data_IF_750932739401
#
_entry.id   IF_750932739401
#
_cell.length_a   1.000
_cell.length_b   1.000
_cell.length_c   1.000
_cell.angle_alpha   90.00
_cell.angle_beta   90.00
_cell.angle_gamma   90.00
#
_symmetry.space_group_name_H-M   'P 1'
#
loop_
_entity.id
_entity.type
_entity.pdbx_description
1 polymer ?
2 non-polymer ?
3 non-polymer ?
4 non-polymer ?
5 water ?
#
# COMPACT_ATOMS: atom_id res chain seq x y z
N UNK A 4 21.60 -4.44 8.66
CA UNK A 4 21.03 -3.78 7.45
C UNK A 4 19.55 -4.16 7.32
N UNK A 5 19.27 -5.41 6.98
CA UNK A 5 17.88 -5.94 6.97
C UNK A 5 17.73 -7.12 7.91
N UNK A 6 16.67 -7.15 8.71
CA UNK A 6 16.27 -8.31 9.54
C UNK A 6 15.01 -8.95 8.94
N UNK A 7 14.93 -10.28 8.90
CA UNK A 7 13.74 -11.04 8.39
C UNK A 7 13.02 -11.62 9.60
N UNK A 8 11.76 -11.26 9.88
CA UNK A 8 11.02 -11.67 11.10
C UNK A 8 10.10 -12.82 10.72
N UNK A 9 10.22 -13.92 11.41
CA UNK A 9 9.33 -15.11 11.31
C UNK A 9 9.16 -15.63 12.73
N UNK A 10 7.93 -15.76 13.20
CA UNK A 10 7.67 -16.25 14.58
C UNK A 10 6.76 -17.48 14.49
N UNK A 11 7.15 -18.57 15.18
CA UNK A 11 6.32 -19.78 15.30
C UNK A 11 5.15 -19.53 16.29
N UNK A 12 5.08 -18.34 16.94
CA UNK A 12 3.91 -17.90 17.76
C UNK A 12 2.68 -17.71 16.87
N UNK A 13 2.90 -17.53 15.57
CA UNK A 13 1.86 -17.19 14.56
C UNK A 13 1.74 -18.28 13.53
N UNK A 14 0.60 -18.30 12.79
CA UNK A 14 0.44 -19.17 11.63
C UNK A 14 1.61 -18.83 10.69
N UNK A 15 2.24 -19.85 10.16
CA UNK A 15 3.40 -19.70 9.25
C UNK A 15 3.03 -18.87 8.04
N UNK A 16 3.96 -18.00 7.61
CA UNK A 16 3.99 -17.47 6.23
C UNK A 16 4.45 -18.61 5.31
N UNK A 17 3.55 -19.42 4.77
CA UNK A 17 3.95 -20.51 3.86
C UNK A 17 4.57 -19.94 2.57
N UNK A 18 5.59 -20.63 2.08
CA UNK A 18 6.30 -20.28 0.83
C UNK A 18 7.05 -18.97 0.91
N UNK A 19 7.12 -18.23 -0.22
CA UNK A 19 8.15 -17.18 -0.35
C UNK A 19 7.89 -15.80 0.29
N UNK A 20 7.46 -15.73 1.53
CA UNK A 20 7.33 -14.46 2.26
C UNK A 20 7.51 -14.73 3.75
N UNK A 21 7.66 -13.66 4.52
CA UNK A 21 7.95 -13.67 5.96
C UNK A 21 6.94 -12.79 6.68
N UNK A 22 6.81 -12.97 7.98
CA UNK A 22 5.92 -12.18 8.84
C UNK A 22 6.19 -10.70 8.72
N UNK A 23 7.46 -10.29 8.67
CA UNK A 23 7.85 -8.87 8.58
C UNK A 23 9.32 -8.75 8.18
N UNK A 24 9.72 -7.57 7.74
CA UNK A 24 11.14 -7.19 7.65
C UNK A 24 11.37 -5.95 8.50
N UNK A 25 12.65 -5.71 8.82
CA UNK A 25 13.04 -4.48 9.55
C UNK A 25 14.22 -3.90 8.79
N UNK A 26 14.08 -2.70 8.24
CA UNK A 26 15.11 -2.00 7.42
C UNK A 26 15.12 -0.54 7.88
N UNK A 27 16.28 0.05 8.15
CA UNK A 27 16.39 1.51 8.36
C UNK A 27 15.40 1.95 9.46
N UNK A 28 15.28 1.15 10.51
CA UNK A 28 14.57 1.46 11.77
C UNK A 28 13.06 1.39 11.63
N UNK A 29 12.61 0.80 10.52
CA UNK A 29 11.17 0.64 10.18
C UNK A 29 10.85 -0.86 10.05
N UNK A 30 9.71 -1.23 10.62
CA UNK A 30 9.10 -2.56 10.41
C UNK A 30 8.04 -2.49 9.28
N UNK A 31 8.10 -3.45 8.38
CA UNK A 31 7.11 -3.63 7.28
C UNK A 31 6.48 -5.01 7.53
N UNK A 32 5.25 -5.05 8.01
CA UNK A 32 4.58 -6.34 8.24
C UNK A 32 4.04 -6.84 6.91
N UNK A 33 3.91 -8.16 6.81
CA UNK A 33 2.97 -8.77 5.85
C UNK A 33 1.53 -8.40 6.26
N UNK A 34 0.58 -8.41 5.33
CA UNK A 34 -0.84 -8.43 5.70
C UNK A 34 -1.15 -9.61 6.61
N UNK A 35 -1.74 -9.39 7.77
CA UNK A 35 -2.24 -10.47 8.64
C UNK A 35 -3.72 -10.76 8.32
N UNK A 36 -4.04 -12.06 8.34
CA UNK A 36 -5.43 -12.56 8.12
C UNK A 36 -5.76 -13.38 9.37
N UNK A 37 -7.07 -13.55 9.62
CA UNK A 37 -7.55 -14.07 10.90
C UNK A 37 -7.40 -15.58 11.04
N UNK A 38 -6.13 -16.05 10.95
CA UNK A 38 -5.71 -17.43 11.31
C UNK A 38 -5.11 -17.47 12.72
N UNK A 39 -5.36 -18.59 13.39
CA UNK A 39 -4.66 -18.98 14.64
C UNK A 39 -3.40 -19.76 14.28
N UNK A 40 -2.66 -20.26 15.27
CA UNK A 40 -1.33 -20.86 15.01
C UNK A 40 -1.49 -22.19 14.27
N UNK A 41 -2.68 -22.82 14.27
CA UNK A 41 -3.00 -24.03 13.48
C UNK A 41 -3.35 -23.70 12.01
N UNK A 42 -3.40 -22.41 11.67
CA UNK A 42 -3.65 -21.95 10.29
C UNK A 42 -5.10 -22.08 9.89
N UNK A 43 -6.01 -22.04 10.87
CA UNK A 43 -7.47 -22.10 10.67
C UNK A 43 -8.08 -20.69 10.83
N UNK A 44 -9.10 -20.36 10.04
CA UNK A 44 -9.89 -19.12 10.27
C UNK A 44 -10.61 -19.24 11.62
N UNK A 45 -10.46 -18.23 12.47
CA UNK A 45 -10.89 -18.33 13.90
C UNK A 45 -12.39 -18.29 14.01
N UNK A 46 -13.08 -17.55 13.15
CA UNK A 46 -14.54 -17.26 13.26
C UNK A 46 -15.09 -16.76 11.92
N UNK A 47 -16.38 -16.98 11.63
CA UNK A 47 -17.07 -16.30 10.50
C UNK A 47 -17.33 -14.82 10.85
N UNK A 48 -17.37 -14.47 12.12
CA UNK A 48 -17.70 -13.11 12.67
C UNK A 48 -16.63 -12.06 12.35
N UNK A 49 -17.02 -10.95 11.73
CA UNK A 49 -16.04 -9.93 11.24
C UNK A 49 -15.34 -9.25 12.42
N UNK A 50 -15.99 -9.03 13.57
CA UNK A 50 -15.31 -8.45 14.77
C UNK A 50 -14.28 -9.46 15.34
N UNK A 51 -14.63 -10.73 15.50
CA UNK A 51 -13.71 -11.82 15.92
C UNK A 51 -12.50 -11.90 14.96
N UNK A 52 -12.76 -11.88 13.64
CA UNK A 52 -11.70 -11.84 12.62
C UNK A 52 -10.80 -10.60 12.83
N UNK A 53 -11.33 -9.35 12.99
CA UNK A 53 -10.54 -8.12 13.18
C UNK A 53 -9.66 -8.25 14.43
N UNK A 54 -10.19 -8.85 15.50
CA UNK A 54 -9.43 -9.00 16.75
C UNK A 54 -8.25 -9.98 16.56
N UNK A 55 -8.45 -11.05 15.79
CA UNK A 55 -7.41 -12.07 15.60
C UNK A 55 -6.31 -11.42 14.75
N UNK A 56 -6.71 -10.64 13.75
CA UNK A 56 -5.70 -9.95 12.90
C UNK A 56 -4.82 -9.01 13.77
N UNK A 57 -5.43 -8.23 14.65
CA UNK A 57 -4.76 -7.23 15.48
C UNK A 57 -3.93 -7.92 16.57
N UNK A 58 -4.40 -9.04 17.10
CA UNK A 58 -3.62 -9.87 18.07
C UNK A 58 -2.38 -10.43 17.36
N UNK A 59 -2.53 -10.93 16.13
CA UNK A 59 -1.43 -11.41 15.27
C UNK A 59 -0.43 -10.28 15.07
N UNK A 60 -0.91 -9.08 14.73
CA UNK A 60 -0.02 -7.95 14.44
C UNK A 60 0.71 -7.52 15.73
N UNK A 61 0.05 -7.60 16.89
CA UNK A 61 0.73 -7.22 18.15
C UNK A 61 1.96 -8.13 18.32
N UNK A 62 1.82 -9.41 18.00
CA UNK A 62 2.93 -10.41 18.13
C UNK A 62 4.01 -10.09 17.08
N UNK A 63 3.62 -9.86 15.83
CA UNK A 63 4.63 -9.48 14.79
C UNK A 63 5.50 -8.30 15.27
N UNK A 64 4.85 -7.27 15.76
CA UNK A 64 5.49 -6.04 16.20
C UNK A 64 6.41 -6.40 17.36
N UNK A 65 5.92 -7.15 18.34
CA UNK A 65 6.75 -7.55 19.53
C UNK A 65 8.03 -8.20 19.01
N UNK A 66 7.91 -9.19 18.15
CA UNK A 66 9.04 -9.95 17.56
C UNK A 66 9.96 -9.07 16.69
N UNK A 67 9.49 -7.95 16.17
CA UNK A 67 10.27 -7.11 15.25
C UNK A 67 10.93 -5.97 16.05
N UNK A 68 10.67 -5.91 17.35
CA UNK A 68 11.11 -4.86 18.30
C UNK A 68 10.34 -3.56 18.16
N UNK A 69 9.03 -3.62 17.90
CA UNK A 69 8.11 -2.46 17.83
C UNK A 69 6.90 -2.75 18.73
N UNK A 70 5.88 -1.91 18.67
CA UNK A 70 4.61 -2.03 19.39
C UNK A 70 3.59 -1.19 18.61
N UNK A 71 2.35 -1.32 19.04
CA UNK A 71 1.18 -0.65 18.41
C UNK A 71 1.36 0.85 18.55
N UNK A 72 2.01 1.29 19.65
CA UNK A 72 2.17 2.75 19.89
C UNK A 72 3.22 3.34 18.95
N UNK A 73 3.95 2.51 18.20
CA UNK A 73 4.98 2.93 17.24
C UNK A 73 4.50 2.84 15.76
N UNK A 74 3.22 2.55 15.53
CA UNK A 74 2.71 2.31 14.14
C UNK A 74 2.57 3.67 13.46
N UNK A 75 3.18 3.81 12.28
CA UNK A 75 3.03 5.00 11.41
C UNK A 75 1.77 4.89 10.54
N UNK A 76 1.53 3.70 9.99
CA UNK A 76 0.52 3.60 8.90
C UNK A 76 -0.05 2.19 8.93
N UNK A 77 -1.36 2.13 8.83
CA UNK A 77 -2.08 0.86 8.62
C UNK A 77 -2.83 0.92 7.29
N UNK A 78 -2.86 -0.20 6.59
CA UNK A 78 -3.84 -0.38 5.50
C UNK A 78 -4.79 -1.53 5.83
N UNK A 79 -6.09 -1.25 5.79
CA UNK A 79 -7.16 -2.23 6.11
C UNK A 79 -7.79 -2.60 4.77
N UNK A 80 -7.62 -3.85 4.35
CA UNK A 80 -8.26 -4.36 3.15
C UNK A 80 -9.45 -5.17 3.65
N UNK A 81 -10.67 -4.84 3.21
CA UNK A 81 -11.88 -5.54 3.70
C UNK A 81 -12.74 -6.10 2.54
N UNK A 82 -13.56 -7.07 2.88
CA UNK A 82 -14.44 -7.76 1.91
C UNK A 82 -15.73 -6.95 1.76
N UNK A 83 -16.14 -6.20 2.78
CA UNK A 83 -17.50 -5.55 2.76
C UNK A 83 -17.47 -4.26 3.55
N UNK A 84 -17.50 -3.14 2.81
CA UNK A 84 -17.52 -1.76 3.38
C UNK A 84 -18.73 -1.65 4.34
N UNK A 85 -19.76 -2.50 4.20
CA UNK A 85 -20.92 -2.47 5.15
C UNK A 85 -20.46 -2.97 6.53
N UNK A 86 -19.40 -3.78 6.64
CA UNK A 86 -18.82 -4.23 7.94
C UNK A 86 -17.95 -3.11 8.56
N UNK A 87 -17.70 -1.96 7.92
CA UNK A 87 -16.65 -1.01 8.36
C UNK A 87 -16.86 -0.54 9.82
N UNK A 88 -18.09 -0.26 10.25
CA UNK A 88 -18.28 0.28 11.63
C UNK A 88 -17.84 -0.81 12.63
N UNK A 89 -18.30 -2.05 12.42
CA UNK A 89 -17.97 -3.25 13.24
C UNK A 89 -16.45 -3.43 13.31
N UNK A 90 -15.78 -3.45 12.16
CA UNK A 90 -14.27 -3.51 12.12
C UNK A 90 -13.68 -2.33 12.89
N UNK A 91 -14.14 -1.10 12.62
CA UNK A 91 -13.57 0.14 13.23
C UNK A 91 -13.70 0.10 14.76
N UNK A 92 -14.77 -0.45 15.29
CA UNK A 92 -15.01 -0.57 16.77
C UNK A 92 -13.85 -1.37 17.37
N UNK A 93 -13.54 -2.51 16.74
CA UNK A 93 -12.46 -3.40 17.27
C UNK A 93 -11.10 -2.72 17.08
N UNK A 94 -10.83 -2.20 15.88
CA UNK A 94 -9.58 -1.45 15.61
C UNK A 94 -9.33 -0.36 16.67
N UNK A 95 -10.37 0.38 17.05
CA UNK A 95 -10.29 1.48 18.02
C UNK A 95 -9.89 0.99 19.42
N UNK A 96 -10.15 -0.27 19.72
CA UNK A 96 -9.74 -0.84 21.02
C UNK A 96 -8.20 -0.99 21.02
N UNK A 97 -7.58 -1.25 19.88
CA UNK A 97 -6.11 -1.46 19.82
C UNK A 97 -5.41 -0.13 19.60
N UNK A 98 -6.07 0.78 18.87
CA UNK A 98 -5.51 2.13 18.59
C UNK A 98 -6.35 3.19 19.30
N UNK A 99 -6.17 3.32 20.62
CA UNK A 99 -6.93 4.31 21.43
C UNK A 99 -6.11 5.58 21.63
N UNK A 100 -5.00 5.48 22.38
CA UNK A 100 -4.14 6.67 22.64
C UNK A 100 -3.37 7.01 21.37
N UNK A 101 -2.83 5.99 20.70
CA UNK A 101 -2.08 6.19 19.45
C UNK A 101 -3.05 5.96 18.30
N UNK A 102 -3.07 6.93 17.40
CA UNK A 102 -3.95 6.87 16.21
C UNK A 102 -3.07 7.10 14.99
N UNK A 103 -2.57 6.04 14.34
CA UNK A 103 -1.73 6.23 13.18
C UNK A 103 -2.51 6.60 11.92
N UNK A 104 -1.78 6.87 10.86
CA UNK A 104 -2.36 7.11 9.54
C UNK A 104 -3.00 5.79 9.05
N UNK A 105 -4.03 5.89 8.24
CA UNK A 105 -4.80 4.71 7.84
C UNK A 105 -5.43 4.93 6.46
N UNK A 106 -5.55 3.87 5.68
CA UNK A 106 -6.44 3.73 4.50
C UNK A 106 -7.26 2.44 4.63
N UNK A 107 -8.53 2.48 4.27
CA UNK A 107 -9.44 1.33 4.36
C UNK A 107 -10.12 1.25 3.00
N UNK A 108 -9.97 0.14 2.26
CA UNK A 108 -10.65 -0.10 0.97
C UNK A 108 -11.32 -1.49 0.94
N UNK A 109 -12.43 -1.55 0.22
CA UNK A 109 -13.08 -2.84 -0.06
C UNK A 109 -12.45 -3.44 -1.29
N UNK A 110 -11.81 -4.59 -1.13
CA UNK A 110 -11.30 -5.42 -2.24
C UNK A 110 -12.33 -6.40 -2.77
N UNK A 111 -12.00 -7.10 -3.87
CA UNK A 111 -12.89 -8.12 -4.46
C UNK A 111 -12.86 -9.38 -3.58
N UNK A 112 -11.66 -9.74 -3.12
CA UNK A 112 -11.47 -11.06 -2.47
C UNK A 112 -10.15 -11.04 -1.69
N UNK A 113 -10.16 -11.72 -0.54
CA UNK A 113 -8.96 -11.85 0.33
C UNK A 113 -8.57 -13.32 0.41
N UNK A 114 -7.31 -13.61 0.80
CA UNK A 114 -6.84 -14.98 0.93
C UNK A 114 -7.77 -15.76 1.86
N UNK A 115 -8.14 -16.92 1.37
CA UNK A 115 -8.95 -17.88 2.17
C UNK A 115 -10.35 -17.30 2.39
N UNK A 116 -10.82 -16.34 1.58
CA UNK A 116 -12.17 -15.76 1.69
C UNK A 116 -12.37 -15.13 3.07
N UNK A 117 -11.29 -14.73 3.73
CA UNK A 117 -11.41 -13.93 4.95
C UNK A 117 -12.09 -12.59 4.67
N UNK A 118 -12.55 -11.93 5.72
CA UNK A 118 -13.27 -10.62 5.69
C UNK A 118 -12.40 -9.39 5.94
N UNK A 119 -11.22 -9.56 6.48
CA UNK A 119 -10.38 -8.38 6.82
C UNK A 119 -8.93 -8.81 6.78
N UNK A 120 -8.05 -7.91 6.32
CA UNK A 120 -6.58 -8.17 6.23
C UNK A 120 -5.88 -6.84 6.51
N UNK A 121 -5.00 -6.80 7.51
CA UNK A 121 -4.34 -5.52 7.85
C UNK A 121 -2.82 -5.65 7.80
N UNK A 122 -2.19 -4.71 7.15
CA UNK A 122 -0.70 -4.55 7.12
C UNK A 122 -0.32 -3.24 7.81
N UNK A 123 0.85 -3.24 8.45
CA UNK A 123 1.39 -2.08 9.22
C UNK A 123 2.79 -1.72 8.73
N UNK A 124 3.10 -0.42 8.81
CA UNK A 124 4.45 0.17 8.86
C UNK A 124 4.64 0.85 10.23
N UNK A 125 5.69 0.40 10.92
CA UNK A 125 5.95 0.78 12.34
C UNK A 125 7.42 1.14 12.55
N UNK A 126 7.66 2.04 13.51
CA UNK A 126 9.02 2.45 13.95
C UNK A 126 9.55 1.43 14.98
N UNK A 127 10.82 1.05 14.87
CA UNK A 127 11.54 0.32 15.95
C UNK A 127 11.36 1.07 17.29
N UNK A 128 11.13 0.31 18.37
CA UNK A 128 11.27 0.63 19.84
C UNK A 128 9.88 0.76 20.46
N UNK B 5 8.43 10.11 16.44
CA UNK B 5 7.11 10.12 15.70
C UNK B 5 6.24 11.33 16.09
N UNK B 6 5.83 12.11 15.09
CA UNK B 6 4.82 13.19 15.21
C UNK B 6 3.48 12.74 14.59
N UNK B 7 2.37 13.04 15.27
CA UNK B 7 0.96 12.90 14.81
C UNK B 7 0.54 14.21 14.12
N UNK B 8 -0.10 14.12 12.96
CA UNK B 8 -0.57 15.33 12.20
C UNK B 8 -2.10 15.27 12.18
N UNK B 9 -2.75 16.30 12.73
CA UNK B 9 -4.20 16.50 12.55
C UNK B 9 -4.37 17.97 12.24
N UNK B 10 -5.01 18.31 11.14
CA UNK B 10 -5.17 19.73 10.73
C UNK B 10 -6.64 20.10 10.87
N UNK B 11 -6.91 21.30 11.42
CA UNK B 11 -8.30 21.84 11.50
C UNK B 11 -8.80 22.30 10.13
N UNK B 12 -7.89 22.45 9.17
CA UNK B 12 -8.19 22.94 7.80
C UNK B 12 -9.04 21.89 7.08
N UNK B 13 -8.97 20.62 7.52
CA UNK B 13 -9.62 19.45 6.87
C UNK B 13 -10.66 18.83 7.79
N UNK B 14 -11.69 18.15 7.24
CA UNK B 14 -12.66 17.44 8.05
C UNK B 14 -11.92 16.44 8.95
N UNK B 15 -12.27 16.47 10.24
CA UNK B 15 -11.66 15.63 11.30
C UNK B 15 -11.62 14.18 10.85
N UNK B 16 -10.47 13.50 11.03
CA UNK B 16 -10.39 12.03 11.03
C UNK B 16 -11.42 11.53 12.06
N UNK B 17 -12.36 10.70 11.61
CA UNK B 17 -13.37 10.14 12.53
C UNK B 17 -12.74 8.94 13.24
N UNK B 18 -12.65 9.07 14.58
CA UNK B 18 -12.21 8.01 15.48
C UNK B 18 -10.72 7.71 15.31
N UNK B 19 -10.34 6.42 15.19
CA UNK B 19 -9.02 5.98 15.64
C UNK B 19 -7.95 6.12 14.55
N UNK B 20 -7.91 7.23 13.85
CA UNK B 20 -6.80 7.53 12.91
C UNK B 20 -6.50 9.03 12.92
N UNK B 21 -5.32 9.40 12.42
CA UNK B 21 -4.80 10.78 12.24
C UNK B 21 -4.64 11.09 10.75
N UNK B 22 -4.58 12.38 10.38
CA UNK B 22 -4.39 12.83 8.97
C UNK B 22 -3.07 12.32 8.39
N UNK B 23 -2.01 12.26 9.19
CA UNK B 23 -0.67 11.77 8.80
C UNK B 23 0.12 11.52 10.08
N UNK B 24 1.15 10.70 9.93
CA UNK B 24 2.26 10.58 10.90
C UNK B 24 3.53 11.03 10.19
N UNK B 25 4.54 11.44 10.97
CA UNK B 25 5.91 11.76 10.50
C UNK B 25 6.84 10.96 11.39
N UNK B 26 7.70 10.15 10.79
CA UNK B 26 8.65 9.27 11.51
C UNK B 26 9.86 9.11 10.62
N UNK B 27 11.07 9.09 11.21
CA UNK B 27 12.39 8.99 10.52
C UNK B 27 12.37 9.74 9.19
N UNK B 28 11.96 11.02 9.19
CA UNK B 28 12.09 11.92 8.03
C UNK B 28 11.05 11.67 6.96
N UNK B 29 10.03 10.85 7.23
CA UNK B 29 8.99 10.49 6.24
C UNK B 29 7.60 10.79 6.81
N UNK B 30 6.72 11.28 5.94
CA UNK B 30 5.28 11.51 6.17
C UNK B 30 4.54 10.32 5.56
N UNK B 31 3.71 9.67 6.36
CA UNK B 31 2.68 8.70 5.91
C UNK B 31 1.30 9.35 6.00
N UNK B 32 0.66 9.68 4.88
CA UNK B 32 -0.71 10.21 4.92
C UNK B 32 -1.74 9.06 4.97
N UNK B 33 -2.81 9.29 5.70
CA UNK B 33 -4.07 8.58 5.52
C UNK B 33 -4.52 8.80 4.07
N UNK B 34 -5.25 7.84 3.54
CA UNK B 34 -5.93 7.99 2.26
C UNK B 34 -6.94 9.10 2.35
N UNK B 35 -6.89 10.05 1.45
CA UNK B 35 -7.80 11.22 1.41
C UNK B 35 -8.93 10.85 0.45
N UNK B 36 -10.14 11.16 0.87
CA UNK B 36 -11.35 11.06 0.03
C UNK B 36 -11.88 12.48 -0.20
N UNK B 37 -12.68 12.64 -1.28
CA UNK B 37 -13.12 13.96 -1.75
C UNK B 37 -14.20 14.58 -0.84
N UNK B 38 -13.88 14.81 0.44
CA UNK B 38 -14.78 15.57 1.36
C UNK B 38 -14.34 17.04 1.39
N UNK B 39 -15.29 18.00 1.35
CA UNK B 39 -15.00 19.43 1.67
C UNK B 39 -14.87 19.60 3.19
N UNK B 40 -14.54 20.79 3.69
CA UNK B 40 -14.30 21.02 5.15
C UNK B 40 -15.57 20.72 5.99
N UNK B 41 -16.78 20.81 5.41
CA UNK B 41 -18.05 20.39 6.08
C UNK B 41 -18.14 18.86 6.15
N UNK B 42 -17.16 18.12 5.64
CA UNK B 42 -17.21 16.65 5.52
C UNK B 42 -18.34 16.19 4.62
N UNK B 43 -18.58 16.88 3.50
CA UNK B 43 -19.53 16.47 2.44
C UNK B 43 -18.73 16.06 1.20
N UNK B 44 -19.23 15.09 0.44
CA UNK B 44 -18.64 14.71 -0.89
C UNK B 44 -18.84 15.91 -1.82
N UNK B 45 -17.75 16.51 -2.26
CA UNK B 45 -17.79 17.83 -2.96
C UNK B 45 -18.74 17.71 -4.16
N UNK B 46 -18.78 16.57 -4.86
CA UNK B 46 -19.31 16.44 -6.24
C UNK B 46 -19.41 14.98 -6.70
N UNK B 47 -20.34 14.67 -7.62
CA UNK B 47 -20.43 13.37 -8.32
C UNK B 47 -19.30 13.24 -9.36
N UNK B 48 -18.84 14.36 -9.91
CA UNK B 48 -17.86 14.42 -11.02
C UNK B 48 -16.50 13.91 -10.51
N UNK B 49 -15.91 12.93 -11.20
CA UNK B 49 -14.65 12.27 -10.76
C UNK B 49 -13.44 13.24 -10.84
N UNK B 50 -13.49 14.26 -11.68
CA UNK B 50 -12.36 15.21 -11.81
C UNK B 50 -12.43 16.20 -10.64
N UNK B 51 -13.62 16.64 -10.23
CA UNK B 51 -13.84 17.47 -9.02
C UNK B 51 -13.41 16.64 -7.82
N UNK B 52 -13.76 15.36 -7.79
CA UNK B 52 -13.37 14.52 -6.62
C UNK B 52 -11.85 14.41 -6.58
N UNK B 53 -11.19 14.19 -7.71
CA UNK B 53 -9.71 14.02 -7.74
C UNK B 53 -9.09 15.33 -7.24
N UNK B 54 -9.59 16.47 -7.75
CA UNK B 54 -9.12 17.81 -7.30
C UNK B 54 -9.22 17.95 -5.78
N UNK B 55 -10.35 17.58 -5.17
CA UNK B 55 -10.58 17.76 -3.71
C UNK B 55 -9.60 16.86 -2.97
N UNK B 56 -9.48 15.62 -3.41
CA UNK B 56 -8.50 14.70 -2.79
C UNK B 56 -7.12 15.37 -2.78
N UNK B 57 -6.65 15.91 -3.90
CA UNK B 57 -5.26 16.40 -4.04
C UNK B 57 -5.10 17.72 -3.27
N UNK B 58 -6.14 18.56 -3.24
CA UNK B 58 -6.19 19.78 -2.39
C UNK B 58 -6.10 19.34 -0.92
N UNK B 59 -6.83 18.29 -0.53
CA UNK B 59 -6.78 17.81 0.86
C UNK B 59 -5.36 17.32 1.17
N UNK B 60 -4.72 16.56 0.28
CA UNK B 60 -3.35 16.02 0.50
C UNK B 60 -2.32 17.16 0.49
N UNK B 61 -2.55 18.22 -0.28
CA UNK B 61 -1.62 19.39 -0.35
C UNK B 61 -1.51 19.99 1.06
N UNK B 62 -2.64 20.16 1.73
CA UNK B 62 -2.73 20.73 3.10
C UNK B 62 -2.13 19.75 4.11
N UNK B 63 -2.43 18.46 4.04
CA UNK B 63 -1.79 17.48 4.99
C UNK B 63 -0.26 17.61 4.88
N UNK B 64 0.28 17.59 3.67
CA UNK B 64 1.74 17.63 3.43
C UNK B 64 2.36 18.91 4.04
N UNK B 65 1.67 20.04 3.90
CA UNK B 65 2.15 21.36 4.41
C UNK B 65 2.20 21.27 5.94
N UNK B 66 1.10 20.82 6.55
CA UNK B 66 0.97 20.67 8.04
C UNK B 66 2.03 19.69 8.56
N UNK B 67 2.39 18.70 7.76
CA UNK B 67 3.39 17.68 8.11
C UNK B 67 4.81 18.21 7.90
N UNK B 68 4.96 19.35 7.21
CA UNK B 68 6.24 20.00 6.91
C UNK B 68 6.89 19.41 5.68
N UNK B 69 6.07 18.96 4.73
CA UNK B 69 6.43 18.35 3.43
C UNK B 69 5.69 19.12 2.33
N UNK B 70 5.77 18.66 1.08
CA UNK B 70 5.17 19.34 -0.09
C UNK B 70 5.01 18.30 -1.19
N UNK B 71 4.38 18.66 -2.32
CA UNK B 71 4.08 17.72 -3.43
C UNK B 71 5.37 17.37 -4.17
N UNK B 72 6.35 18.27 -4.21
CA UNK B 72 7.64 18.00 -4.89
C UNK B 72 8.52 17.08 -4.05
N UNK B 73 8.12 16.70 -2.84
CA UNK B 73 8.82 15.79 -1.88
C UNK B 73 8.22 14.37 -1.91
N UNK B 74 7.20 14.15 -2.75
CA UNK B 74 6.45 12.86 -2.66
C UNK B 74 7.33 11.76 -3.24
N UNK B 75 7.41 10.61 -2.54
CA UNK B 75 8.13 9.40 -2.97
C UNK B 75 7.17 8.49 -3.73
N UNK B 76 5.97 8.31 -3.18
CA UNK B 76 5.06 7.21 -3.61
C UNK B 76 3.62 7.66 -3.38
N UNK B 77 2.78 7.49 -4.41
CA UNK B 77 1.33 7.65 -4.38
C UNK B 77 0.65 6.29 -4.63
N UNK B 78 -0.43 6.03 -3.90
CA UNK B 78 -1.33 4.91 -4.24
C UNK B 78 -2.69 5.50 -4.57
N UNK B 79 -3.20 5.23 -5.76
CA UNK B 79 -4.50 5.77 -6.21
C UNK B 79 -5.48 4.60 -6.22
N UNK B 80 -6.41 4.59 -5.28
CA UNK B 80 -7.53 3.65 -5.30
C UNK B 80 -8.73 4.27 -6.04
N UNK B 81 -9.24 3.56 -7.06
CA UNK B 81 -10.40 4.09 -7.81
C UNK B 81 -11.55 3.09 -7.88
N UNK B 82 -12.74 3.60 -8.10
CA UNK B 82 -13.94 2.72 -8.23
C UNK B 82 -14.11 2.28 -9.69
N UNK B 83 -13.59 3.03 -10.66
CA UNK B 83 -13.92 2.75 -12.08
C UNK B 83 -12.75 3.09 -13.02
N UNK B 84 -12.12 2.06 -13.56
CA UNK B 84 -10.90 2.11 -14.42
C UNK B 84 -11.26 2.97 -15.65
N UNK B 85 -12.56 3.13 -15.95
CA UNK B 85 -13.05 3.96 -17.09
C UNK B 85 -12.74 5.43 -16.77
N UNK B 86 -12.59 5.80 -15.50
CA UNK B 86 -12.31 7.19 -15.02
C UNK B 86 -10.80 7.50 -15.03
N UNK B 87 -9.94 6.55 -15.38
CA UNK B 87 -8.49 6.62 -15.13
C UNK B 87 -7.90 7.81 -15.92
N UNK B 88 -8.23 7.94 -17.21
CA UNK B 88 -7.78 9.08 -18.07
C UNK B 88 -8.17 10.40 -17.41
N UNK B 89 -9.42 10.58 -17.01
CA UNK B 89 -9.86 11.84 -16.34
C UNK B 89 -9.14 12.07 -15.01
N UNK B 90 -9.04 11.06 -14.15
CA UNK B 90 -8.27 11.22 -12.88
C UNK B 90 -6.82 11.62 -13.16
N UNK B 91 -6.18 10.97 -14.12
CA UNK B 91 -4.74 11.14 -14.44
C UNK B 91 -4.52 12.60 -14.90
N UNK B 92 -5.47 13.13 -15.66
CA UNK B 92 -5.42 14.52 -16.19
C UNK B 92 -5.32 15.50 -15.00
N UNK B 93 -6.17 15.33 -13.99
CA UNK B 93 -6.14 16.19 -12.77
C UNK B 93 -4.83 15.92 -12.02
N UNK B 94 -4.47 14.64 -11.90
CA UNK B 94 -3.31 14.25 -11.06
C UNK B 94 -2.04 14.90 -11.64
N UNK B 95 -1.92 14.93 -12.96
CA UNK B 95 -0.76 15.49 -13.67
C UNK B 95 -0.68 16.99 -13.49
N UNK B 96 -1.78 17.65 -13.12
CA UNK B 96 -1.74 19.11 -12.80
C UNK B 96 -0.97 19.33 -11.49
N UNK B 97 -1.09 18.41 -10.52
CA UNK B 97 -0.45 18.51 -9.19
C UNK B 97 1.00 17.99 -9.28
N UNK B 98 1.24 17.01 -10.16
CA UNK B 98 2.53 16.31 -10.34
C UNK B 98 3.00 16.57 -11.78
N UNK B 99 3.40 17.82 -12.05
CA UNK B 99 3.98 18.20 -13.37
C UNK B 99 5.49 18.33 -13.25
N UNK B 100 5.98 19.12 -12.29
CA UNK B 100 7.45 19.30 -12.13
C UNK B 100 8.01 17.99 -11.52
N UNK B 101 7.31 17.42 -10.54
CA UNK B 101 7.75 16.22 -9.80
C UNK B 101 6.87 15.03 -10.21
N UNK B 102 7.48 13.90 -10.57
CA UNK B 102 6.71 12.67 -10.92
C UNK B 102 7.08 11.54 -9.97
N UNK B 103 6.28 11.35 -8.90
CA UNK B 103 6.56 10.27 -7.96
C UNK B 103 6.32 8.86 -8.54
N UNK B 104 6.74 7.85 -7.80
CA UNK B 104 6.29 6.46 -8.07
C UNK B 104 4.80 6.41 -7.72
N UNK B 105 4.11 5.51 -8.41
CA UNK B 105 2.65 5.39 -8.29
C UNK B 105 2.22 3.94 -8.49
N UNK B 106 1.15 3.54 -7.79
CA UNK B 106 0.37 2.32 -8.07
C UNK B 106 -1.10 2.75 -8.25
N UNK B 107 -1.82 2.17 -9.20
CA UNK B 107 -3.24 2.50 -9.37
C UNK B 107 -4.05 1.22 -9.51
N UNK B 108 -5.06 1.02 -8.67
CA UNK B 108 -5.90 -0.20 -8.79
C UNK B 108 -7.36 0.19 -8.62
N UNK B 109 -8.26 -0.58 -9.25
CA UNK B 109 -9.71 -0.45 -9.08
C UNK B 109 -10.15 -1.34 -7.90
N UNK B 110 -10.68 -0.72 -6.88
CA UNK B 110 -11.20 -1.48 -5.68
C UNK B 110 -12.68 -1.76 -5.93
N UNK B 111 -13.27 -2.71 -5.18
CA UNK B 111 -14.73 -2.98 -5.20
C UNK B 111 -15.50 -1.77 -4.67
N UNK B 112 -15.01 -1.09 -3.64
CA UNK B 112 -15.78 -0.03 -2.97
C UNK B 112 -14.85 0.81 -2.12
N UNK B 113 -15.21 2.07 -2.03
CA UNK B 113 -14.48 3.08 -1.26
C UNK B 113 -15.43 3.67 -0.20
N UNK B 114 -14.87 4.32 0.83
CA UNK B 114 -15.67 4.89 1.91
C UNK B 114 -16.62 5.92 1.27
N UNK B 115 -17.87 5.86 1.68
CA UNK B 115 -18.98 6.77 1.24
C UNK B 115 -19.19 6.69 -0.27
N UNK B 116 -18.83 5.56 -0.88
CA UNK B 116 -18.98 5.31 -2.35
C UNK B 116 -18.38 6.46 -3.15
N UNK B 117 -17.29 7.08 -2.68
CA UNK B 117 -16.47 8.00 -3.50
C UNK B 117 -15.82 7.21 -4.66
N UNK B 118 -15.34 7.90 -5.67
CA UNK B 118 -14.80 7.31 -6.92
C UNK B 118 -13.27 7.22 -6.88
N UNK B 119 -12.64 7.93 -5.93
CA UNK B 119 -11.16 8.03 -5.87
C UNK B 119 -10.71 8.31 -4.44
N UNK B 120 -9.58 7.75 -4.06
CA UNK B 120 -8.92 7.89 -2.73
C UNK B 120 -7.44 7.77 -3.00
N UNK B 121 -6.66 8.66 -2.41
CA UNK B 121 -5.21 8.72 -2.70
C UNK B 121 -4.48 8.81 -1.36
N UNK B 122 -3.48 7.97 -1.17
CA UNK B 122 -2.51 8.06 -0.04
C UNK B 122 -1.13 8.36 -0.59
N UNK B 123 -0.25 8.96 0.24
CA UNK B 123 1.08 9.44 -0.13
C UNK B 123 2.07 9.06 0.96
N UNK B 124 3.28 8.75 0.53
CA UNK B 124 4.53 8.67 1.32
C UNK B 124 5.46 9.76 0.80
N UNK B 125 5.86 10.63 1.71
CA UNK B 125 6.60 11.86 1.35
C UNK B 125 7.75 12.07 2.32
N UNK B 126 8.78 12.74 1.82
CA UNK B 126 10.00 13.16 2.55
C UNK B 126 9.65 14.46 3.27
N UNK B 127 10.08 14.61 4.54
CA UNK B 127 10.10 15.94 5.21
C UNK B 127 10.89 16.90 4.31
N UNK B 128 10.33 18.11 4.10
CA UNK B 128 10.87 19.22 3.27
C UNK B 128 12.17 19.71 3.94
N UNK B 129 13.22 19.91 3.14
CA UNK B 129 14.62 20.17 3.60
C UNK B 129 14.95 19.18 4.72
N UNK C 5 16.22 13.09 -2.49
CA UNK C 5 15.25 12.46 -3.44
C UNK C 5 15.89 12.31 -4.83
N UNK C 6 15.95 11.06 -5.29
CA UNK C 6 16.39 10.63 -6.64
C UNK C 6 15.19 10.05 -7.40
N UNK C 7 14.94 10.52 -8.62
CA UNK C 7 13.88 10.02 -9.54
C UNK C 7 14.49 8.96 -10.45
N UNK C 8 13.92 7.75 -10.51
CA UNK C 8 14.50 6.66 -11.33
C UNK C 8 13.64 6.43 -12.56
N UNK C 9 14.26 6.49 -13.72
CA UNK C 9 13.57 6.23 -15.00
C UNK C 9 14.64 5.63 -15.87
N UNK C 10 14.52 4.34 -16.14
CA UNK C 10 15.48 3.57 -16.95
C UNK C 10 14.96 3.41 -18.37
N UNK C 11 15.86 3.64 -19.31
CA UNK C 11 15.62 3.32 -20.74
C UNK C 11 15.65 1.82 -21.00
N UNK C 12 15.99 0.96 -20.03
CA UNK C 12 15.89 -0.50 -20.23
C UNK C 12 14.41 -0.96 -20.19
N UNK C 13 13.46 -0.09 -19.81
CA UNK C 13 11.99 -0.39 -19.82
C UNK C 13 11.23 0.60 -20.68
N UNK C 14 9.99 0.29 -21.11
CA UNK C 14 9.12 1.29 -21.73
C UNK C 14 8.93 2.49 -20.79
N UNK C 15 8.99 3.68 -21.36
CA UNK C 15 8.93 4.96 -20.60
C UNK C 15 7.64 4.98 -19.76
N UNK C 16 7.74 5.42 -18.52
CA UNK C 16 6.60 5.80 -17.67
C UNK C 16 6.04 7.07 -18.28
N UNK C 17 5.00 6.90 -19.10
CA UNK C 17 4.21 7.98 -19.77
C UNK C 17 3.20 8.58 -18.78
N UNK C 18 3.00 9.89 -18.84
CA UNK C 18 2.16 10.61 -17.87
C UNK C 18 2.93 10.87 -16.58
N UNK C 19 2.23 11.32 -15.51
CA UNK C 19 2.85 11.94 -14.35
C UNK C 19 3.33 10.94 -13.28
N UNK C 20 4.21 10.03 -13.69
CA UNK C 20 4.91 9.12 -12.75
C UNK C 20 6.25 8.64 -13.31
N UNK C 21 7.03 8.10 -12.41
CA UNK C 21 8.37 7.55 -12.68
C UNK C 21 8.42 6.09 -12.27
N UNK C 22 9.36 5.36 -12.87
CA UNK C 22 9.62 3.92 -12.56
C UNK C 22 9.81 3.74 -11.05
N UNK C 23 10.55 4.64 -10.40
CA UNK C 23 10.74 4.62 -8.94
C UNK C 23 11.29 5.94 -8.42
N UNK C 24 11.26 6.06 -7.13
CA UNK C 24 11.99 7.13 -6.43
C UNK C 24 12.93 6.47 -5.42
N UNK C 25 13.94 7.21 -4.99
CA UNK C 25 14.87 6.74 -3.93
C UNK C 25 14.99 7.88 -2.93
N UNK C 26 14.64 7.60 -1.69
CA UNK C 26 14.57 8.60 -0.59
C UNK C 26 15.13 7.95 0.68
N UNK C 27 16.11 8.55 1.34
CA UNK C 27 16.54 8.03 2.68
C UNK C 27 16.92 6.53 2.57
N UNK C 28 17.61 6.15 1.50
CA UNK C 28 18.22 4.81 1.33
C UNK C 28 17.16 3.74 1.13
N UNK C 29 15.98 4.16 0.66
CA UNK C 29 14.84 3.26 0.32
C UNK C 29 14.35 3.61 -1.11
N UNK C 30 14.21 2.56 -1.94
CA UNK C 30 13.60 2.54 -3.29
C UNK C 30 12.10 2.27 -3.14
N UNK C 31 11.26 3.15 -3.70
CA UNK C 31 9.78 2.99 -3.84
C UNK C 31 9.52 2.80 -5.32
N UNK C 32 9.19 1.58 -5.75
CA UNK C 32 8.88 1.33 -7.17
C UNK C 32 7.43 1.73 -7.40
N UNK C 33 7.15 2.02 -8.65
CA UNK C 33 5.76 2.05 -9.16
C UNK C 33 5.27 0.60 -9.19
N UNK C 34 3.97 0.46 -9.25
CA UNK C 34 3.34 -0.83 -9.50
C UNK C 34 3.64 -1.22 -10.92
N UNK C 35 4.37 -2.28 -11.15
CA UNK C 35 4.62 -2.77 -12.52
C UNK C 35 3.46 -3.65 -13.00
N UNK C 36 3.11 -3.52 -14.26
CA UNK C 36 2.12 -4.34 -14.98
C UNK C 36 2.85 -5.00 -16.14
N UNK C 37 2.32 -6.15 -16.65
CA UNK C 37 3.04 -6.96 -17.61
C UNK C 37 3.11 -6.39 -19.04
N UNK C 38 3.71 -5.22 -19.16
CA UNK C 38 4.22 -4.68 -20.45
C UNK C 38 5.62 -5.23 -20.73
N UNK C 39 5.81 -5.67 -21.99
CA UNK C 39 7.11 -5.99 -22.65
C UNK C 39 7.80 -4.67 -22.99
N UNK C 40 8.99 -4.68 -23.59
CA UNK C 40 9.77 -3.43 -23.83
C UNK C 40 9.10 -2.58 -24.92
N UNK C 41 8.15 -3.13 -25.70
CA UNK C 41 7.36 -2.36 -26.71
C UNK C 41 6.17 -1.63 -26.07
N UNK C 42 5.92 -1.85 -24.77
CA UNK C 42 4.72 -1.35 -24.08
C UNK C 42 3.45 -2.03 -24.55
N UNK C 43 3.52 -3.34 -24.86
CA UNK C 43 2.33 -4.18 -25.18
C UNK C 43 2.15 -5.22 -24.06
N UNK C 44 0.91 -5.54 -23.67
CA UNK C 44 0.63 -6.63 -22.66
C UNK C 44 1.19 -7.95 -23.20
N UNK C 45 2.07 -8.62 -22.46
CA UNK C 45 2.87 -9.75 -23.04
C UNK C 45 1.94 -10.89 -23.50
N UNK C 46 0.88 -11.19 -22.76
CA UNK C 46 0.07 -12.43 -22.90
C UNK C 46 -1.07 -12.40 -21.91
N UNK C 47 -2.14 -13.19 -22.11
CA UNK C 47 -3.26 -13.31 -21.16
C UNK C 47 -2.90 -14.30 -20.07
N UNK C 48 -1.81 -15.07 -20.24
CA UNK C 48 -1.37 -16.15 -19.29
C UNK C 48 -0.83 -15.54 -18.01
N UNK C 49 -1.35 -15.96 -16.86
CA UNK C 49 -1.07 -15.26 -15.56
C UNK C 49 0.36 -15.52 -15.14
N UNK C 50 0.96 -16.68 -15.44
CA UNK C 50 2.36 -16.99 -15.05
C UNK C 50 3.31 -16.12 -15.89
N UNK C 51 3.08 -16.03 -17.20
CA UNK C 51 3.81 -15.10 -18.11
C UNK C 51 3.71 -13.67 -17.57
N UNK C 52 2.51 -13.18 -17.29
CA UNK C 52 2.30 -11.81 -16.76
C UNK C 52 3.12 -11.62 -15.48
N UNK C 53 3.04 -12.56 -14.54
CA UNK C 53 3.78 -12.46 -13.27
C UNK C 53 5.28 -12.38 -13.55
N UNK C 54 5.80 -13.26 -14.40
CA UNK C 54 7.21 -13.24 -14.76
C UNK C 54 7.56 -11.86 -15.36
N UNK C 55 6.77 -11.37 -16.29
CA UNK C 55 7.04 -10.07 -16.98
C UNK C 55 7.11 -8.99 -15.88
N UNK C 56 6.12 -8.95 -14.99
CA UNK C 56 6.14 -7.97 -13.89
C UNK C 56 7.47 -8.05 -13.10
N UNK C 57 7.88 -9.25 -12.67
CA UNK C 57 9.06 -9.35 -11.76
C UNK C 57 10.36 -9.02 -12.53
N UNK C 58 10.41 -9.42 -13.79
CA UNK C 58 11.56 -9.07 -14.68
C UNK C 58 11.65 -7.54 -14.76
N UNK C 59 10.54 -6.88 -15.02
CA UNK C 59 10.45 -5.38 -15.04
C UNK C 59 10.94 -4.81 -13.72
N UNK C 60 10.48 -5.34 -12.59
CA UNK C 60 10.85 -4.80 -11.26
C UNK C 60 12.34 -5.03 -10.98
N UNK C 61 12.89 -6.14 -11.47
CA UNK C 61 14.33 -6.44 -11.23
C UNK C 61 15.19 -5.34 -11.88
N UNK C 62 14.80 -4.96 -13.08
CA UNK C 62 15.51 -3.92 -13.90
C UNK C 62 15.37 -2.61 -13.14
N UNK C 63 14.17 -2.28 -12.64
CA UNK C 63 13.96 -1.03 -11.84
C UNK C 63 14.87 -1.00 -10.61
N UNK C 64 14.86 -2.04 -9.77
CA UNK C 64 15.71 -2.14 -8.58
C UNK C 64 17.18 -1.91 -8.94
N UNK C 65 17.65 -2.59 -9.96
CA UNK C 65 19.07 -2.55 -10.45
C UNK C 65 19.42 -1.10 -10.82
N UNK C 66 18.57 -0.43 -11.59
CA UNK C 66 18.83 0.95 -12.11
C UNK C 66 18.67 1.93 -10.95
N UNK C 67 18.08 1.51 -9.82
CA UNK C 67 17.89 2.35 -8.63
C UNK C 67 19.00 2.09 -7.59
N UNK C 68 19.89 1.13 -7.83
CA UNK C 68 21.04 0.81 -6.95
C UNK C 68 20.65 -0.19 -5.87
N UNK C 69 19.61 -1.00 -6.17
CA UNK C 69 19.07 -2.04 -5.24
C UNK C 69 19.10 -3.38 -5.98
N UNK C 70 18.48 -4.41 -5.38
CA UNK C 70 18.29 -5.70 -6.07
C UNK C 70 17.22 -6.46 -5.31
N UNK C 71 16.75 -7.55 -5.88
CA UNK C 71 15.61 -8.32 -5.29
C UNK C 71 15.99 -8.81 -3.89
N UNK C 72 17.28 -9.08 -3.65
CA UNK C 72 17.71 -9.57 -2.32
C UNK C 72 17.61 -8.47 -1.29
N UNK C 73 17.38 -7.21 -1.67
CA UNK C 73 17.26 -6.06 -0.74
C UNK C 73 15.80 -5.63 -0.55
N UNK C 74 14.83 -6.39 -1.08
CA UNK C 74 13.38 -5.98 -0.95
C UNK C 74 12.88 -6.13 0.49
N UNK C 75 12.18 -5.12 1.03
CA UNK C 75 11.60 -5.12 2.39
C UNK C 75 10.18 -5.68 2.30
N UNK C 76 9.49 -5.30 1.23
CA UNK C 76 8.01 -5.42 1.22
C UNK C 76 7.53 -5.43 -0.21
N UNK C 77 6.63 -6.36 -0.50
CA UNK C 77 6.02 -6.49 -1.82
C UNK C 77 4.52 -6.41 -1.64
N UNK C 78 3.82 -5.67 -2.47
CA UNK C 78 2.34 -5.77 -2.55
C UNK C 78 1.95 -6.25 -3.93
N UNK C 79 1.17 -7.33 -3.93
CA UNK C 79 0.69 -8.03 -5.13
C UNK C 79 -0.82 -7.80 -5.21
N UNK C 80 -1.18 -7.03 -6.23
CA UNK C 80 -2.60 -6.79 -6.60
C UNK C 80 -2.93 -7.78 -7.72
N UNK C 81 -3.98 -8.61 -7.55
CA UNK C 81 -4.35 -9.62 -8.58
C UNK C 81 -5.83 -9.52 -8.97
N UNK C 82 -6.12 -10.06 -10.15
CA UNK C 82 -7.48 -10.08 -10.70
C UNK C 82 -8.28 -11.28 -10.18
N UNK C 83 -7.60 -12.37 -9.82
CA UNK C 83 -8.26 -13.66 -9.48
C UNK C 83 -7.42 -14.43 -8.47
N UNK C 84 -7.94 -14.47 -7.24
CA UNK C 84 -7.34 -15.27 -6.13
C UNK C 84 -7.26 -16.76 -6.47
N UNK C 85 -8.08 -17.32 -7.35
CA UNK C 85 -7.90 -18.73 -7.83
C UNK C 85 -6.56 -18.89 -8.57
N UNK C 86 -5.94 -17.80 -9.05
CA UNK C 86 -4.61 -17.85 -9.70
C UNK C 86 -3.45 -17.76 -8.69
N UNK C 87 -3.74 -17.63 -7.41
CA UNK C 87 -2.72 -17.39 -6.36
C UNK C 87 -1.60 -18.43 -6.43
N UNK C 88 -1.93 -19.73 -6.49
CA UNK C 88 -0.84 -20.75 -6.50
C UNK C 88 0.07 -20.54 -7.73
N UNK C 89 -0.49 -20.24 -8.90
CA UNK C 89 0.29 -20.10 -10.16
C UNK C 89 1.18 -18.86 -10.04
N UNK C 90 0.64 -17.80 -9.43
CA UNK C 90 1.39 -16.53 -9.23
C UNK C 90 2.52 -16.79 -8.23
N UNK C 91 2.26 -17.50 -7.14
CA UNK C 91 3.23 -17.82 -6.09
C UNK C 91 4.44 -18.62 -6.56
N UNK C 92 4.21 -19.60 -7.42
CA UNK C 92 5.22 -20.45 -8.08
C UNK C 92 6.25 -19.56 -8.79
N UNK C 93 5.78 -18.64 -9.61
CA UNK C 93 6.66 -17.70 -10.35
C UNK C 93 7.33 -16.76 -9.35
N UNK C 94 6.56 -16.19 -8.42
CA UNK C 94 7.09 -15.29 -7.39
C UNK C 94 8.25 -15.93 -6.63
N UNK C 95 8.13 -17.22 -6.27
CA UNK C 95 9.15 -17.89 -5.44
C UNK C 95 10.42 -18.22 -6.23
N UNK C 96 10.42 -18.08 -7.54
CA UNK C 96 11.62 -18.17 -8.40
C UNK C 96 12.46 -16.90 -8.25
N UNK C 97 11.84 -15.78 -7.87
CA UNK C 97 12.52 -14.46 -7.73
C UNK C 97 12.86 -14.17 -6.27
N UNK C 98 12.03 -14.67 -5.37
CA UNK C 98 12.23 -14.52 -3.91
C UNK C 98 12.33 -15.93 -3.39
N UNK C 99 13.49 -16.53 -3.65
CA UNK C 99 13.79 -17.94 -3.30
C UNK C 99 14.48 -18.01 -1.95
N UNK C 100 15.66 -17.43 -1.81
CA UNK C 100 16.37 -17.46 -0.52
C UNK C 100 15.88 -16.29 0.31
N UNK C 101 15.72 -15.14 -0.35
CA UNK C 101 15.26 -13.90 0.30
C UNK C 101 13.73 -13.87 0.24
N UNK C 102 13.10 -13.81 1.40
CA UNK C 102 11.63 -13.85 1.49
C UNK C 102 11.12 -12.63 2.25
N UNK C 103 10.86 -11.52 1.56
CA UNK C 103 10.41 -10.32 2.21
C UNK C 103 8.95 -10.33 2.70
N UNK C 104 8.54 -9.26 3.36
CA UNK C 104 7.13 -9.10 3.77
C UNK C 104 6.28 -8.96 2.50
N UNK C 105 5.03 -9.40 2.56
CA UNK C 105 4.17 -9.39 1.36
C UNK C 105 2.72 -9.24 1.81
N UNK C 106 1.91 -8.57 1.00
CA UNK C 106 0.44 -8.61 1.03
C UNK C 106 -0.03 -8.94 -0.39
N UNK C 107 -1.06 -9.76 -0.51
CA UNK C 107 -1.68 -10.15 -1.78
C UNK C 107 -3.21 -10.06 -1.63
N UNK C 108 -3.85 -9.20 -2.39
CA UNK C 108 -5.33 -9.03 -2.42
C UNK C 108 -5.80 -9.12 -3.88
N UNK C 109 -7.01 -9.60 -4.03
CA UNK C 109 -7.76 -9.52 -5.30
C UNK C 109 -8.49 -8.19 -5.37
N UNK C 110 -8.11 -7.40 -6.37
CA UNK C 110 -8.81 -6.13 -6.67
C UNK C 110 -9.93 -6.39 -7.69
N UNK C 111 -10.73 -5.37 -7.92
CA UNK C 111 -11.84 -5.42 -8.91
C UNK C 111 -11.28 -5.44 -10.35
N UNK C 112 -10.22 -4.69 -10.63
CA UNK C 112 -9.77 -4.37 -12.01
C UNK C 112 -8.41 -3.70 -11.94
N UNK C 113 -7.59 -4.00 -12.92
CA UNK C 113 -6.21 -3.48 -12.97
C UNK C 113 -6.05 -2.64 -14.22
N UNK C 114 -5.06 -1.71 -14.25
CA UNK C 114 -4.80 -0.96 -15.49
C UNK C 114 -4.64 -1.91 -16.70
N UNK C 115 -5.26 -1.54 -17.82
CA UNK C 115 -5.19 -2.30 -19.11
C UNK C 115 -5.75 -3.72 -18.92
N UNK C 116 -6.61 -3.95 -17.88
CA UNK C 116 -7.23 -5.26 -17.63
C UNK C 116 -6.17 -6.38 -17.54
N UNK C 117 -4.99 -6.11 -16.97
CA UNK C 117 -3.97 -7.15 -16.65
C UNK C 117 -4.48 -7.95 -15.44
N UNK C 118 -3.78 -9.05 -15.16
CA UNK C 118 -4.14 -9.99 -14.08
C UNK C 118 -3.26 -9.82 -12.84
N UNK C 119 -2.18 -9.07 -12.93
CA UNK C 119 -1.32 -8.82 -11.73
C UNK C 119 -0.58 -7.49 -11.87
N UNK C 120 -0.40 -6.81 -10.74
CA UNK C 120 0.43 -5.59 -10.62
C UNK C 120 1.19 -5.72 -9.31
N UNK C 121 2.49 -5.51 -9.33
CA UNK C 121 3.29 -5.64 -8.09
C UNK C 121 4.11 -4.39 -7.88
N UNK C 122 4.15 -3.90 -6.64
CA UNK C 122 5.02 -2.75 -6.24
C UNK C 122 5.91 -3.23 -5.11
N UNK C 123 7.09 -2.62 -5.02
CA UNK C 123 8.13 -3.01 -4.05
C UNK C 123 8.62 -1.81 -3.27
N UNK C 124 9.01 -2.09 -2.02
CA UNK C 124 9.84 -1.18 -1.19
C UNK C 124 11.14 -1.92 -0.87
N UNK C 125 12.30 -1.32 -1.17
CA UNK C 125 13.62 -2.01 -1.18
C UNK C 125 14.72 -1.09 -0.63
N UNK C 126 15.75 -1.68 0.00
CA UNK C 126 16.91 -0.95 0.57
C UNK C 126 17.93 -0.70 -0.54
N UNK C 127 18.55 0.48 -0.54
CA UNK C 127 19.72 0.70 -1.42
C UNK C 127 20.82 -0.22 -0.89
N UNK C 128 21.59 -0.86 -1.77
CA UNK C 128 22.68 -1.79 -1.38
C UNK C 128 23.71 -1.08 -0.50
#
# INVERSE_FOLDING_TARGET
GAASMKIINTTRLPEALGPYSHATVVNGMVYTSGQIPLNVDGKIVSADVQAQTKQVLENLKVVLEEAGSDLNSVAKATIFIKDMNDFQKINEVYGQYFNEHKPARSCVEVARLPKDVKVEIELVSKIKEL
GAASMKIINTTRLPEALGPYSHATVVNGMVYTSGQIPLNVDGKIVSADVQAQTKQVLENLKVVLEEAGSDLNSVAKATIFIKDMNDFQKINEVYGQYFNEHKPARSCVEVARLPKDVKVEIELVSKIKEL
GAASMKIINTTRLPEALGPYSHATVVNGMVYTSGQIPLNVDGKIVSADVQAQTKQVLENLKVVLEEAGSDLNSVAKATIFIKDMNDFQKINEVYGQYFNEHKPARSCVEVARLPKDVKVEIELVSKIKEL
#
